data_IF_072459727847
#
_entry.id   IF_072459727847
#
_cell.length_a   1.000
_cell.length_b   1.000
_cell.length_c   1.000
_cell.angle_alpha   90.00
_cell.angle_beta   90.00
_cell.angle_gamma   90.00
#
_symmetry.space_group_name_H-M   'P 1'
#
loop_
_entity.id
_entity.type
_entity.pdbx_description
1 polymer ?
#
# COMPACT_ATOMS: atom_id res chain seq x y z
N UNK A 1 -3.44 -23.56 10.12
CA UNK A 1 -3.69 -21.73 10.92
C UNK A 1 -2.91 -21.12 9.94
N UNK A 2 -3.91 -20.16 8.87
CA UNK A 2 -2.66 -19.06 7.79
C UNK A 2 -2.41 -18.28 8.82
N UNK A 3 -0.96 -18.69 9.17
CA UNK A 3 -0.27 -17.39 9.55
C UNK A 3 -0.18 -16.22 8.45
N UNK A 4 -0.83 -15.54 8.05
CA UNK A 4 -0.92 -14.27 6.75
C UNK A 4 0.18 -13.67 7.37
N UNK A 5 1.88 -13.92 6.54
CA UNK A 5 3.03 -13.17 6.32
C UNK A 5 2.31 -11.97 6.88
N UNK A 6 2.43 -11.08 7.41
CA UNK A 6 1.91 -9.66 7.71
C UNK A 6 3.09 -8.58 6.87
N UNK A 7 3.93 -9.04 6.04
CA UNK A 7 5.06 -8.59 5.13
C UNK A 7 4.74 -8.47 3.49
N UNK A 8 3.69 -8.72 3.14
CA UNK A 8 3.03 -9.33 1.89
C UNK A 8 1.70 -8.98 1.84
N UNK A 9 1.20 -8.22 2.37
CA UNK A 9 -0.06 -7.66 2.22
C UNK A 9 -0.19 -6.87 1.17
N UNK A 10 -1.10 -6.60 0.47
CA UNK A 10 -0.75 -5.38 -0.83
C UNK A 10 -1.44 -4.39 -0.39
N UNK A 11 -2.59 -4.23 1.10
CA UNK A 11 -2.33 -3.18 1.49
C UNK A 11 -1.39 -2.69 2.42
N UNK A 12 -0.76 -3.50 2.53
CA UNK A 12 0.95 -2.80 3.42
C UNK A 12 1.57 -1.93 2.71
N UNK A 13 1.74 -2.21 1.44
CA UNK A 13 2.31 -1.61 0.49
C UNK A 13 1.67 -0.22 -0.19
N UNK A 14 0.15 -0.74 -0.14
CA UNK A 14 -0.26 0.65 -0.40
C UNK A 14 -0.11 2.03 0.47
N UNK A 15 0.00 1.10 2.18
CA UNK A 15 0.28 2.33 2.91
C UNK A 15 1.50 2.59 3.03
N UNK A 16 2.26 2.05 2.67
CA UNK A 16 3.46 2.37 2.65
C UNK A 16 3.90 3.39 1.60
N UNK A 17 3.71 3.33 0.90
CA UNK A 17 3.07 4.20 -0.66
C UNK A 17 2.55 5.49 -0.08
N UNK A 18 1.55 5.75 0.80
CA UNK A 18 1.01 6.21 1.21
C UNK A 18 1.17 7.48 2.42
N UNK A 19 2.22 6.66 3.15
CA UNK A 19 2.91 7.17 4.11
C UNK A 19 4.51 7.92 3.59
N UNK A 20 4.61 6.97 2.64
CA UNK A 20 6.01 7.55 1.95
C UNK A 20 5.22 9.08 1.33
N UNK A 21 4.72 9.46 0.09
CA UNK A 21 3.94 10.58 0.10
C UNK A 21 3.06 12.13 0.90
N UNK A 22 3.05 11.40 2.22
CA UNK A 22 2.57 12.10 2.95
C UNK A 22 4.01 13.10 4.02
N UNK A 23 5.23 11.89 3.74
CA UNK A 23 6.76 12.41 4.43
C UNK A 23 7.23 13.86 3.12
N UNK A 24 6.97 13.53 1.37
CA UNK A 24 7.09 14.38 1.27
C UNK A 24 6.67 15.75 1.13
N UNK A 25 5.21 15.35 1.50
CA UNK A 25 4.15 16.74 1.91
C UNK A 25 3.27 16.75 3.03
N UNK A 26 4.10 17.23 4.01
CA UNK A 26 3.52 16.85 5.79
C UNK A 26 2.16 18.35 5.22
N UNK A 27 1.17 17.38 5.74
CA UNK A 27 -0.23 17.57 6.05
C UNK A 27 0.19 18.98 6.97
N UNK A 28 -0.36 20.10 7.51
CA UNK A 28 -0.18 20.50 8.83
C UNK A 28 -1.47 20.67 9.49
N UNK A 29 -2.56 20.16 9.09
CA UNK A 29 -4.22 20.21 9.20
C UNK A 29 -4.81 18.49 9.00
N UNK A 30 -5.56 18.06 9.93
CA UNK A 30 -6.05 16.81 9.80
C UNK A 30 -7.24 16.93 8.70
N UNK A 31 -7.86 17.94 8.11
CA UNK A 31 -8.56 18.28 6.95
C UNK A 31 -8.01 18.17 6.01
N UNK A 32 -6.80 18.84 5.79
CA UNK A 32 -5.59 18.77 4.48
C UNK A 32 -5.07 17.07 4.60
N UNK A 33 -4.32 16.79 5.62
CA UNK A 33 -4.47 15.19 5.64
C UNK A 33 -5.64 14.28 5.05
N UNK A 34 -6.58 14.27 5.74
CA UNK A 34 -7.60 13.49 5.23
C UNK A 34 -7.94 13.83 3.62
N UNK A 35 -8.00 15.13 3.00
CA UNK A 35 -7.80 15.12 1.74
C UNK A 35 -6.52 14.58 0.69
N UNK A 36 -5.44 14.59 1.37
CA UNK A 36 -4.61 14.19 0.44
C UNK A 36 -4.50 12.23 0.28
N UNK A 37 -4.63 12.43 1.67
CA UNK A 37 -5.64 10.57 1.60
C UNK A 37 -6.25 9.80 1.12
N UNK A 38 -7.76 11.11 0.37
CA UNK A 38 -8.53 10.45 -0.35
C UNK A 38 -8.03 10.28 -1.88
N UNK A 39 -7.18 11.72 -1.82
CA UNK A 39 -6.44 11.88 -3.32
C UNK A 39 -5.73 10.91 -4.01
N UNK A 40 -4.32 10.69 -2.71
CA UNK A 40 -3.67 9.15 -3.28
C UNK A 40 -4.47 8.13 -2.99
N UNK A 41 -5.65 7.81 -2.36
CA UNK A 41 -6.43 6.91 -2.27
C UNK A 41 -7.46 6.53 -3.62
N UNK A 42 -7.83 7.78 -4.53
CA UNK A 42 -8.62 7.60 -5.56
C UNK A 42 -7.84 7.66 -6.74
N UNK A 43 -6.11 8.07 -6.69
CA UNK A 43 -5.15 7.46 -7.81
C UNK A 43 -4.89 5.74 -7.73
N UNK A 44 -4.79 5.48 -7.06
CA UNK A 44 -4.70 3.90 -6.99
C UNK A 44 -5.77 2.96 -7.70
N UNK A 45 -5.52 3.18 -8.88
CA UNK A 45 -6.37 2.63 -9.55
C UNK A 45 -6.13 0.92 -9.87
N UNK A 46 -6.78 0.22 -10.32
CA UNK A 46 -7.18 -1.49 -10.48
C UNK A 46 -5.87 -1.53 -11.11
N UNK A 47 -5.00 -1.19 -12.17
CA UNK A 47 -3.67 -1.16 -12.28
C UNK A 47 -2.64 -1.27 -11.61
N UNK A 48 -2.56 -0.11 -10.38
CA UNK A 48 -2.24 -0.62 -9.23
C UNK A 48 -1.69 -1.22 -8.47
N UNK A 49 -3.29 -1.90 -8.50
CA UNK A 49 -3.49 -3.08 -7.76
C UNK A 49 -3.09 -4.44 -8.36
N UNK A 50 -2.80 -4.47 -9.53
CA UNK A 50 -2.73 -5.63 -9.91
C UNK A 50 -0.77 -5.51 -9.93
N UNK A 51 -0.60 -4.56 -10.56
CA UNK A 51 0.99 -4.19 -10.39
C UNK A 51 1.90 -4.39 -9.02
N UNK A 52 1.13 -3.83 -8.02
CA UNK A 52 1.08 -4.54 -6.67
C UNK A 52 1.54 -5.99 -6.04
N UNK A 53 0.22 -6.72 -6.52
CA UNK A 53 0.28 -8.09 -6.80
C UNK A 53 1.48 -8.55 -7.26
N UNK A 54 1.58 -8.08 -8.53
CA UNK A 54 2.97 -8.85 -9.32
C UNK A 54 4.20 -8.19 -8.78
N UNK A 55 4.32 -7.37 -8.70
CA UNK A 55 5.58 -7.09 -7.51
C UNK A 55 6.34 -7.43 -6.47
N UNK A 56 5.03 -8.76 -5.55
CA UNK A 56 4.66 -9.10 -4.58
C UNK A 56 5.62 -10.32 -4.96
N UNK A 57 7.11 -10.78 -4.27
CA UNK A 57 7.56 -11.64 -4.77
C UNK A 57 6.57 -12.92 -4.42
N UNK A 58 6.00 -13.94 -5.46
CA UNK A 58 5.58 -15.37 -5.62
C UNK A 58 6.66 -15.82 -4.55
N UNK A 59 6.59 -16.13 -3.52
CA UNK A 59 7.14 -16.78 -2.42
C UNK A 59 6.32 -18.03 -2.94
N UNK A 60 6.30 -18.43 -3.66
CA UNK A 60 6.12 -19.68 -3.93
C UNK A 60 7.40 -20.97 -3.17
N UNK A 61 7.27 -21.07 -2.16
CA UNK A 61 7.95 -21.93 -1.29
C UNK A 61 7.03 -23.23 -1.19
N UNK A 62 7.74 -24.48 -2.35
CA UNK A 62 7.06 -25.78 -2.31
C UNK A 62 7.49 -25.73 -1.09
N UNK A 63 6.53 -26.08 0.37
CA UNK A 63 7.03 -26.68 1.74
C UNK A 63 7.59 -28.16 1.25
N UNK A 64 8.91 -28.72 1.73
CA UNK A 64 9.29 -29.91 1.07
C UNK A 64 9.43 -30.52 2.61
#
# INVERSE_FOLDING_TARGET
>A
MFDIRPDLSPIETVWHEMKKVLRQRPARTITELRQKLQDIWDCFTANFCQNLVNTMPQEFQPSK
#
